data_IF_186084915570
#
_entry.id   IF_186084915570
#
_cell.length_a   1.000
_cell.length_b   1.000
_cell.length_c   1.000
_cell.angle_alpha   90.00
_cell.angle_beta   90.00
_cell.angle_gamma   90.00
#
_symmetry.space_group_name_H-M   'P 1'
#
loop_
_entity.id
_entity.type
_entity.pdbx_description
1 polymer ?
#
# COMPACT_ATOMS: atom_id res chain seq x y z
N UNK A 1 20.78 0.24 -2.39
CA UNK A 1 21.55 -0.95 -2.82
C UNK A 1 21.39 -2.59 -2.34
N UNK A 2 19.89 -2.29 -1.72
CA UNK A 2 18.87 -3.24 -1.31
C UNK A 2 18.66 -3.81 -2.42
N UNK A 3 18.72 -5.31 -2.64
CA UNK A 3 18.32 -6.50 -3.56
C UNK A 3 16.53 -6.77 -3.55
N UNK A 4 16.43 -7.35 -4.53
CA UNK A 4 15.39 -7.97 -4.33
C UNK A 4 14.87 -9.11 -3.44
N UNK A 5 15.98 -9.86 -3.30
CA UNK A 5 15.73 -10.97 -2.11
C UNK A 5 15.53 -10.55 -0.35
N UNK A 6 16.45 -9.15 -0.90
CA UNK A 6 16.78 -8.50 0.55
C UNK A 6 14.50 -7.92 0.64
N UNK A 7 14.12 -7.23 -0.13
CA UNK A 7 13.05 -6.92 0.07
C UNK A 7 12.03 -8.25 0.46
N UNK A 8 12.41 -9.06 -0.46
CA UNK A 8 11.50 -10.57 -0.50
C UNK A 8 11.57 -11.16 1.05
N UNK A 9 12.63 -11.16 1.59
CA UNK A 9 12.93 -11.31 2.82
C UNK A 9 11.88 -11.31 4.34
N UNK A 10 12.34 -9.30 4.17
CA UNK A 10 11.43 -8.70 4.79
C UNK A 10 9.75 -8.64 5.11
N UNK A 11 9.53 -9.18 3.67
CA UNK A 11 8.45 -8.69 3.17
C UNK A 11 7.49 -10.18 4.09
N UNK A 12 8.30 -11.46 3.75
CA UNK A 12 8.03 -12.87 4.27
C UNK A 12 8.10 -12.59 5.97
N UNK A 13 9.00 -12.25 6.35
CA UNK A 13 9.13 -12.32 7.73
C UNK A 13 8.15 -11.25 8.64
N UNK A 14 7.82 -10.10 7.65
CA UNK A 14 6.71 -9.29 8.65
C UNK A 14 5.34 -9.45 8.31
N UNK A 15 4.96 -10.61 7.03
CA UNK A 15 3.57 -10.95 6.58
C UNK A 15 3.55 -9.69 5.62
N UNK A 16 3.86 -8.88 5.28
CA UNK A 16 3.20 -8.22 4.21
C UNK A 16 3.71 -7.97 2.80
N UNK A 17 2.67 -7.89 1.84
CA UNK A 17 3.06 -7.43 0.39
C UNK A 17 3.64 -6.37 -0.42
N UNK A 18 4.26 -5.58 0.08
CA UNK A 18 4.38 -4.32 -0.41
C UNK A 18 5.96 -3.72 1.15
N UNK A 19 6.84 -3.21 0.36
CA UNK A 19 7.49 -2.26 1.14
C UNK A 19 7.78 -0.97 0.37
N UNK A 20 8.28 -0.04 1.66
CA UNK A 20 8.45 1.67 1.13
C UNK A 20 10.21 1.26 0.78
N UNK A 21 10.42 1.68 -0.90
CA UNK A 21 11.84 1.83 -0.61
C UNK A 21 12.45 3.28 -0.23
N UNK A 22 13.38 3.57 0.01
CA UNK A 22 13.76 4.76 0.81
C UNK A 22 15.06 5.25 0.04
N UNK A 23 15.42 6.43 0.23
CA UNK A 23 16.70 7.25 0.35
C UNK A 23 16.90 8.21 0.25
N UNK A 24 18.34 8.58 1.20
CA UNK A 24 18.15 9.83 2.37
C UNK A 24 16.86 9.96 2.60
N UNK A 25 16.40 9.22 3.51
CA UNK A 25 14.87 9.64 4.20
C UNK A 25 13.64 10.16 3.72
N UNK A 26 13.88 9.79 2.29
CA UNK A 26 13.02 10.14 1.19
C UNK A 26 12.16 9.22 0.33
N UNK A 27 11.05 9.03 0.13
CA UNK A 27 10.38 7.79 -0.20
C UNK A 27 10.91 7.80 -1.67
N UNK A 28 11.49 6.80 -2.16
CA UNK A 28 12.13 7.00 -3.70
C UNK A 28 10.54 5.46 -4.53
N UNK A 29 9.85 5.18 -4.22
CA UNK A 29 9.42 3.96 -4.86
C UNK A 29 8.51 3.22 -4.22
N UNK A 30 8.14 2.13 -4.58
CA UNK A 30 7.05 1.15 -3.67
C UNK A 30 7.43 -0.69 -4.07
N UNK A 31 7.96 -1.19 -3.55
CA UNK A 31 8.24 -2.46 -4.29
C UNK A 31 7.23 -3.35 -3.45
N UNK A 32 6.19 -4.41 -4.87
CA UNK A 32 5.34 -5.40 -3.87
C UNK A 32 5.82 -6.89 -4.62
N UNK A 33 4.84 -7.68 -4.27
CA UNK A 33 5.32 -8.81 -4.72
C UNK A 33 4.38 -8.97 -6.14
N UNK A 34 3.68 -7.81 -6.35
CA UNK A 34 2.66 -8.02 -7.86
C UNK A 34 4.48 -7.51 -8.72
N UNK A 35 4.95 -6.39 -8.27
CA UNK A 35 6.24 -6.05 -8.69
C UNK A 35 7.33 -7.29 -9.38
N UNK A 36 7.28 -7.53 -8.37
CA UNK A 36 8.64 -9.13 -8.48
C UNK A 36 7.97 -9.78 -9.63
N UNK A 37 6.76 -10.27 -9.57
CA UNK A 37 6.21 -11.33 -10.61
C UNK A 37 6.14 -10.79 -12.17
N UNK A 38 5.91 -9.21 -11.60
CA UNK A 38 5.89 -8.80 -13.41
C UNK A 38 7.36 -8.24 -13.98
N UNK A 39 8.12 -7.54 -13.02
CA UNK A 39 9.13 -7.16 -13.40
C UNK A 39 10.63 -7.89 -13.06
N UNK A 40 10.37 -8.60 -11.85
CA UNK A 40 11.41 -9.42 -11.56
C UNK A 40 11.55 -10.46 -11.90
N UNK A 41 10.75 -11.95 -11.93
CA UNK A 41 11.25 -12.72 -12.46
C UNK A 41 10.90 -13.28 -13.94
N UNK A 42 9.89 -12.40 -14.32
CA UNK A 42 8.77 -12.43 -15.89
C UNK A 42 10.20 -11.96 -16.79
N UNK A 43 10.59 -10.79 -15.95
CA UNK A 43 11.82 -9.80 -17.11
C UNK A 43 13.06 -10.27 -16.65
N UNK A 44 13.62 -11.90 -16.37
CA UNK A 44 14.96 -12.01 -16.29
C UNK A 44 15.45 -12.10 -15.03
N UNK A 45 14.62 -10.58 -14.02
CA UNK A 45 15.62 -10.10 -13.31
C UNK A 45 16.08 -11.22 -12.07
N UNK A 46 17.24 -11.25 -11.42
CA UNK A 46 17.26 -12.35 -10.40
C UNK A 46 17.62 -11.91 -8.70
N UNK A 47 17.46 -12.15 -8.04
CA UNK A 47 17.20 -12.52 -6.49
C UNK A 47 18.27 -11.51 -6.63
N UNK A 48 19.76 -10.88 -6.42
CA UNK A 48 20.54 -9.74 -6.33
C UNK A 48 20.51 -8.68 -7.52
N UNK A 49 19.53 -8.65 -7.81
CA UNK A 49 19.24 -7.59 -8.83
C UNK A 49 18.66 -6.35 -7.78
N UNK A 50 19.35 -4.99 -7.97
CA UNK A 50 19.07 -4.02 -6.85
C UNK A 50 17.26 -3.51 -7.39
N UNK A 51 16.41 -3.44 -6.05
CA UNK A 51 15.57 -3.12 -6.22
C UNK A 51 14.85 -1.46 -7.51
N UNK A 52 15.62 -0.86 -6.83
CA UNK A 52 15.43 0.23 -7.77
C UNK A 52 14.91 -0.03 -9.21
N UNK A 53 15.57 -1.15 -9.92
CA UNK A 53 15.43 -1.44 -10.86
C UNK A 53 14.08 -1.86 -11.42
N UNK A 54 13.59 -2.41 -10.40
CA UNK A 54 11.94 -3.36 -10.38
C UNK A 54 10.84 -2.58 -9.38
N UNK A 55 11.23 -1.82 -8.79
CA UNK A 55 10.38 -1.23 -8.09
C UNK A 55 9.31 0.13 -8.79
N UNK A 56 7.98 0.23 -8.61
CA UNK A 56 7.45 1.40 -8.89
C UNK A 56 7.57 2.65 -8.46
N UNK A 57 8.54 3.41 -9.41
CA UNK A 57 8.35 5.15 -8.35
C UNK A 57 7.44 6.02 -8.40
N UNK A 58 6.21 5.70 -8.93
CA UNK A 58 5.39 6.76 -8.72
C UNK A 58 4.55 5.77 -7.42
N UNK A 59 5.03 6.77 -6.56
CA UNK A 59 4.43 6.69 -5.49
C UNK A 59 3.17 7.59 -4.95
N UNK A 60 2.04 6.98 -4.93
CA UNK A 60 0.73 7.77 -4.33
C UNK A 60 1.00 7.64 -2.88
N UNK A 61 0.39 8.77 -2.01
CA UNK A 61 0.37 9.09 -0.69
C UNK A 61 -0.39 10.17 -0.44
N UNK A 62 -0.76 10.49 0.97
CA UNK A 62 -1.59 11.21 1.29
C UNK A 62 -1.00 11.78 2.98
N UNK A 63 -1.37 12.77 3.27
CA UNK A 63 -1.17 14.22 4.08
C UNK A 63 -1.68 13.75 5.54
N UNK A 64 -1.08 13.90 6.62
CA UNK A 64 -2.07 13.84 7.60
C UNK A 64 -3.53 14.73 7.59
N UNK A 65 -3.68 15.80 7.28
CA UNK A 65 -4.71 16.21 7.64
C UNK A 65 -5.43 16.31 6.22
N UNK A 66 -5.55 14.84 5.85
CA UNK A 66 -6.82 14.45 4.61
C UNK A 66 -7.42 13.60 5.39
N UNK A 67 -9.00 13.45 4.64
CA UNK A 67 -9.98 12.45 5.18
C UNK A 67 -9.61 11.22 4.85
N UNK A 68 -10.40 10.50 5.76
CA UNK A 68 -10.42 8.71 5.75
C UNK A 68 -11.20 8.57 3.94
N UNK A 69 -11.88 9.39 3.93
CA UNK A 69 -12.65 9.73 2.66
C UNK A 69 -11.71 9.83 1.30
N UNK A 70 -10.65 10.26 1.74
CA UNK A 70 -9.64 10.47 0.46
C UNK A 70 -8.52 9.61 0.18
N UNK A 71 -8.58 9.05 1.34
CA UNK A 71 -7.67 7.77 1.43
C UNK A 71 -8.38 5.95 0.96
N UNK A 72 -9.65 6.36 0.89
CA UNK A 72 -10.21 5.50 0.73
C UNK A 72 -10.56 5.56 -0.93
N UNK A 73 -10.69 7.15 -1.54
CA UNK A 73 -10.98 7.04 -2.95
C UNK A 73 -9.91 6.41 -3.37
N UNK A 74 -8.25 7.44 -3.22
CA UNK A 74 -7.39 6.79 -3.90
C UNK A 74 -7.14 5.16 -3.54
N UNK A 75 -7.04 4.93 -2.71
CA UNK A 75 -7.13 2.97 -2.53
C UNK A 75 -8.03 2.19 -3.81
N UNK A 76 -9.21 2.66 -3.72
CA UNK A 76 -10.20 2.46 -4.97
C UNK A 76 -9.62 3.11 -6.17
N UNK A 77 -9.51 3.94 -6.16
CA UNK A 77 -9.44 4.31 -8.12
C UNK A 77 -8.12 3.54 -8.59
N UNK A 78 -6.84 3.39 -7.99
CA UNK A 78 -5.82 3.30 -7.80
C UNK A 78 -5.44 1.49 -7.22
N UNK A 79 -6.26 0.58 -6.60
CA UNK A 79 -6.02 -0.90 -6.78
C UNK A 79 -5.04 -1.08 -5.63
N UNK A 80 -4.78 0.00 -4.56
CA UNK A 80 -4.02 0.36 -3.90
C UNK A 80 -4.35 -0.48 -2.42
N UNK A 81 -3.35 -0.84 -1.03
CA UNK A 81 -4.39 -1.51 -0.21
C UNK A 81 -3.35 -0.82 1.34
N UNK A 82 -2.64 0.28 0.53
CA UNK A 82 -1.86 1.26 1.53
C UNK A 82 -1.76 1.92 0.97
N UNK A 83 -1.26 3.24 1.99
CA UNK A 83 -0.80 4.77 1.07
C UNK A 83 0.16 5.09 2.64
N UNK A 84 1.16 5.68 2.06
CA UNK A 84 2.49 6.27 2.75
C UNK A 84 1.56 7.52 3.27
N UNK A 85 1.93 7.64 4.94
CA UNK A 85 1.28 9.06 5.14
C UNK A 85 2.66 9.94 5.22
N UNK A 86 3.19 10.97 4.49
CA UNK A 86 3.56 12.02 4.29
C UNK A 86 3.95 13.30 4.58
N UNK A 87 4.16 13.86 5.64
CA UNK A 87 4.91 14.96 6.13
C UNK A 87 6.07 15.91 6.21
N UNK A 88 5.77 16.87 5.17
CA UNK A 88 7.27 17.79 4.43
C UNK A 88 8.27 16.41 4.05
N UNK A 89 7.83 16.21 3.59
CA UNK A 89 8.28 14.80 2.23
C UNK A 89 8.70 13.74 3.48
N UNK A 90 8.49 13.34 4.64
CA UNK A 90 8.89 12.74 5.26
C UNK A 90 7.94 11.64 5.58
N UNK A 91 7.86 10.53 5.42
CA UNK A 91 7.01 9.18 5.91
C UNK A 91 6.82 9.45 7.16
N UNK A 92 5.53 9.93 7.66
CA UNK A 92 5.32 9.37 9.20
C UNK A 92 4.22 8.36 9.68
N UNK A 93 3.92 7.76 8.51
CA UNK A 93 3.18 6.38 8.88
C UNK A 93 2.50 6.14 7.37
N UNK A 94 1.94 4.85 7.83
CA UNK A 94 1.24 4.27 6.22
C UNK A 94 -0.63 3.99 7.11
N UNK A 95 -1.31 4.17 6.24
CA UNK A 95 -2.59 3.82 5.97
C UNK A 95 -2.87 2.56 5.49
N UNK A 96 -3.53 1.55 5.68
CA UNK A 96 -3.96 0.19 5.35
C UNK A 96 -5.87 0.63 5.12
N UNK A 97 -5.87 -0.55 4.05
CA UNK A 97 -7.12 -0.79 3.81
C UNK A 97 -8.08 -1.14 5.60
N UNK A 98 -7.59 -1.75 6.13
CA UNK A 98 -7.79 -2.26 7.48
C UNK A 98 -7.90 -1.22 8.04
N UNK A 99 -7.25 0.19 8.38
CA UNK A 99 -7.21 1.18 9.30
C UNK A 99 -8.21 1.98 8.58
N UNK A 100 -8.88 2.08 7.09
CA UNK A 100 -9.68 3.01 7.09
C UNK A 100 -10.81 2.12 7.26
N UNK A 101 -10.98 0.96 6.96
CA UNK A 101 -12.34 0.33 8.03
C UNK A 101 -12.70 0.63 9.26
N UNK A 102 -11.47 0.54 10.08
CA UNK A 102 -11.92 0.02 11.27
C UNK A 102 -12.36 2.60 11.99
N UNK A 103 -11.27 2.99 11.27
CA UNK A 103 -12.05 4.33 10.92
C UNK A 103 -13.58 4.67 10.93
N UNK A 104 -13.67 4.18 9.72
CA UNK A 104 -15.30 4.12 9.21
C UNK A 104 -16.04 3.12 10.38
N UNK A 105 -15.67 2.29 11.15
CA UNK A 105 -16.31 1.28 12.52
C UNK A 105 -16.43 2.03 13.77
N UNK A 106 -15.85 2.98 13.67
CA UNK A 106 -15.98 4.20 15.29
C UNK A 106 -16.78 5.10 15.14
N UNK A 107 -17.41 5.29 13.74
CA UNK A 107 -18.64 6.21 13.02
C UNK A 107 -19.76 4.98 13.01
N UNK A 108 -21.04 4.91 13.79
CA UNK A 108 -21.90 3.93 14.22
C UNK A 108 -22.56 3.92 12.71
N UNK A 109 -23.22 5.19 12.68
CA UNK A 109 -23.73 5.80 11.62
C UNK A 109 -23.17 5.07 10.26
N UNK A 110 -21.76 5.37 10.39
CA UNK A 110 -21.10 4.73 8.89
C UNK A 110 -21.06 3.37 8.94
N UNK A 111 -21.24 2.89 9.70
CA UNK A 111 -21.16 1.52 10.29
C UNK A 111 -21.93 0.53 9.34
N UNK A 112 -23.16 1.22 9.77
CA UNK A 112 -24.47 0.63 9.83
C UNK A 112 -25.17 0.56 8.18
N UNK A 113 -24.61 1.79 7.68
CA UNK A 113 -24.88 2.12 6.45
C UNK A 113 -23.73 0.68 5.68
N UNK A 114 -22.40 1.13 5.88
CA UNK A 114 -21.58 0.23 4.75
C UNK A 114 -22.12 -1.48 5.05
N UNK A 115 -22.32 -1.35 6.03
CA UNK A 115 -22.63 -3.14 6.26
C UNK A 115 -24.38 -3.48 5.80
N UNK A 116 -25.06 -2.64 5.84
CA UNK A 116 -26.20 -2.73 5.10
C UNK A 116 -26.32 -2.71 3.62
N UNK A 117 -25.28 -2.01 2.95
CA UNK A 117 -24.73 -1.79 1.83
C UNK A 117 -24.23 -2.78 1.15
N UNK A 118 -23.38 -3.31 2.05
CA UNK A 118 -22.30 -4.44 1.99
C UNK A 118 -23.15 -5.86 1.35
N UNK A 119 -24.33 -5.98 2.53
CA UNK A 119 -24.97 -7.27 2.70
C UNK A 119 -26.07 -7.03 1.70
N UNK A 120 -26.67 -6.00 1.72
CA UNK A 120 -27.98 -5.85 1.17
C UNK A 120 -27.51 -5.36 -0.55
N UNK A 121 -26.76 -5.26 -0.94
CA UNK A 121 -25.70 -4.83 -2.68
C UNK A 121 -25.79 -6.48 -2.86
N UNK A 122 -26.11 -7.27 -2.28
CA UNK A 122 -25.87 -9.13 -2.73
C UNK A 122 -24.99 -9.59 -2.85
N UNK A 123 -23.45 -8.40 -2.94
CA UNK A 123 -22.30 -8.89 -3.86
C UNK A 123 -21.29 -8.67 -2.83
N UNK A 124 -20.29 -9.64 -2.17
CA UNK A 124 -19.23 -9.14 -1.63
C UNK A 124 -17.70 -9.46 -2.40
N UNK A 125 -17.85 -8.53 -2.36
CA UNK A 125 -16.50 -8.40 -3.52
C UNK A 125 -15.17 -8.85 -2.56
N UNK A 126 -14.46 -9.83 -2.67
CA UNK A 126 -13.76 -10.63 -2.16
C UNK A 126 -11.73 -9.82 -3.07
#
# INVERSE_FOLDING_TARGET
DTTIVDCLKLMAEKKIGSVLVMQDEKVVGIFSERDYARRGILQGNDENTPVKKVMTDKVYYVQPDQSVETCMAQMSDKRIRHLPVLHNDKVVGVVSIGDVVTSLLQDKESLIKGLENYILGGVIKL
#
